data_IF_178792858834
#
_entry.id   IF_178792858834
#
_cell.length_a   1.000
_cell.length_b   1.000
_cell.length_c   1.000
_cell.angle_alpha   90.00
_cell.angle_beta   90.00
_cell.angle_gamma   90.00
#
_symmetry.space_group_name_H-M   'P 1'
#
loop_
_entity.id
_entity.type
_entity.pdbx_description
1 polymer ?
#
# COMPACT_ATOMS: atom_id res chain seq x y z
N UNK A 1 5.86 9.57 -2.26
CA UNK A 1 4.43 9.84 -2.52
C UNK A 1 3.74 8.46 -2.08
N UNK A 2 2.42 8.65 -1.90
CA UNK A 2 1.52 7.16 -1.39
C UNK A 2 0.05 7.83 -1.93
N UNK A 3 -0.67 6.67 -2.36
CA UNK A 3 -2.21 7.15 -2.78
C UNK A 3 -2.86 5.65 -1.91
N UNK A 4 -4.28 5.68 -2.15
CA UNK A 4 -4.58 4.36 -1.57
C UNK A 4 -6.15 4.55 -1.69
N UNK A 5 -7.40 3.28 -1.26
CA UNK A 5 -8.30 3.68 -1.42
C UNK A 5 -8.50 3.87 0.56
N UNK A 6 -9.97 3.99 0.43
CA UNK A 6 -10.19 3.81 2.04
C UNK A 6 -10.40 2.88 3.37
N UNK A 7 -11.38 2.60 3.85
CA UNK A 7 -11.15 1.43 4.66
C UNK A 7 -12.36 0.66 3.84
N UNK A 8 -13.01 1.13 3.17
CA UNK A 8 -13.98 -0.03 2.41
C UNK A 8 -13.89 0.04 0.99
N UNK A 9 -12.47 0.26 0.33
CA UNK A 9 -11.93 -0.46 -0.65
C UNK A 9 -12.24 0.83 -1.68
N UNK A 10 -13.12 1.92 -1.45
CA UNK A 10 -12.69 3.27 -2.80
C UNK A 10 -12.17 4.07 -2.65
N UNK A 11 -11.51 4.30 -3.82
CA UNK A 11 -10.91 5.07 -4.43
C UNK A 11 -11.61 6.72 -4.58
N UNK A 12 -11.47 7.55 -4.03
CA UNK A 12 -11.75 9.10 -4.48
C UNK A 12 -11.71 9.43 -5.74
N UNK A 13 -11.72 9.06 -6.79
CA UNK A 13 -11.60 9.02 -8.20
C UNK A 13 -12.89 8.90 -8.86
N UNK A 14 -12.96 9.80 -9.68
CA UNK A 14 -14.23 9.52 -10.68
C UNK A 14 -14.67 8.32 -11.32
N UNK A 15 -14.03 7.34 -11.82
CA UNK A 15 -13.65 6.58 -12.50
C UNK A 15 -13.81 5.14 -11.50
N UNK A 16 -13.35 5.21 -10.06
CA UNK A 16 -14.12 4.00 -9.34
C UNK A 16 -15.95 3.74 -9.18
N UNK A 17 -15.93 3.23 -9.93
CA UNK A 17 -17.50 2.48 -10.13
C UNK A 17 -18.19 1.34 -8.62
N UNK A 18 -16.87 1.37 -7.86
CA UNK A 18 -17.29 0.38 -6.54
C UNK A 18 -18.26 0.69 -6.04
N UNK A 19 -19.27 -0.32 -5.41
CA UNK A 19 -20.65 0.27 -4.27
C UNK A 19 -19.87 0.76 -3.23
N UNK A 20 -19.14 0.40 -2.53
CA UNK A 20 -18.42 0.92 -0.97
C UNK A 20 -18.94 2.30 -1.08
N UNK A 21 -18.81 3.00 0.28
CA UNK A 21 -19.28 4.18 0.72
C UNK A 21 -17.75 5.16 0.18
N UNK A 22 -17.81 6.17 0.08
CA UNK A 22 -17.28 7.27 -0.03
C UNK A 22 -16.97 8.02 1.42
N UNK A 23 -16.12 7.82 2.03
CA UNK A 23 -15.52 8.58 3.40
C UNK A 23 -15.37 10.09 3.23
N UNK A 24 -16.42 11.35 3.36
CA UNK A 24 -16.43 12.55 3.38
C UNK A 24 -14.93 13.21 3.55
N UNK A 25 -14.33 12.40 5.03
CA UNK A 25 -13.22 12.77 5.71
C UNK A 25 -11.94 11.95 5.45
N UNK A 26 -12.17 11.67 4.54
CA UNK A 26 -10.64 10.74 3.73
C UNK A 26 -10.77 10.97 2.35
N UNK A 27 -9.12 11.47 1.93
CA UNK A 27 -8.56 11.73 0.79
C UNK A 27 -8.03 10.67 0.15
N UNK A 28 -7.15 9.75 0.76
CA UNK A 28 -6.39 8.85 0.06
C UNK A 28 -4.85 9.12 -0.80
N UNK A 29 -4.56 10.18 -0.57
CA UNK A 29 -3.16 10.52 -0.54
C UNK A 29 -2.34 11.42 0.05
N UNK A 30 -0.91 11.20 -0.16
CA UNK A 30 -0.01 11.80 0.92
C UNK A 30 1.40 11.85 0.17
N UNK A 31 2.40 12.27 0.81
CA UNK A 31 3.80 12.48 0.12
C UNK A 31 4.29 13.24 1.27
N UNK A 32 5.60 12.81 1.50
CA UNK A 32 6.90 12.93 2.66
C UNK A 32 7.90 13.13 2.03
N UNK A 33 9.07 13.85 2.36
CA UNK A 33 10.74 13.56 1.98
C UNK A 33 11.40 12.95 3.45
N UNK A 34 12.17 11.67 3.09
CA UNK A 34 12.73 11.14 3.97
C UNK A 34 14.07 12.42 4.59
N UNK A 35 14.21 11.70 5.54
CA UNK A 35 15.05 12.18 6.56
C UNK A 35 16.23 11.88 6.47
N UNK A 36 17.43 12.69 6.99
CA UNK A 36 18.86 12.52 6.90
C UNK A 36 19.12 10.90 7.57
N UNK A 37 19.02 9.94 7.88
CA UNK A 37 18.62 8.53 7.89
C UNK A 37 18.17 8.01 6.50
N UNK A 38 17.04 8.02 5.79
CA UNK A 38 16.42 7.90 5.38
C UNK A 38 15.29 7.26 5.67
N UNK A 39 14.44 7.59 6.60
CA UNK A 39 13.44 7.10 7.10
C UNK A 39 12.08 7.91 6.47
N UNK A 40 11.28 7.52 6.39
CA UNK A 40 9.48 8.37 6.15
C UNK A 40 8.31 7.46 7.00
N UNK A 41 7.50 8.58 7.36
CA UNK A 41 6.51 8.12 7.79
C UNK A 41 5.14 8.93 7.56
N UNK A 42 4.13 7.94 7.41
CA UNK A 42 3.02 8.35 7.07
C UNK A 42 1.68 7.89 8.51
N UNK A 43 0.54 8.50 8.51
CA UNK A 43 -0.47 7.68 9.24
C UNK A 43 -1.79 8.24 8.45
N UNK A 44 -2.07 6.59 8.33
CA UNK A 44 -3.21 6.72 7.46
C UNK A 44 -4.29 5.78 8.05
N UNK A 45 -5.30 5.72 7.07
CA UNK A 45 -6.60 4.37 7.32
C UNK A 45 -6.33 3.14 6.57
N UNK A 46 -5.75 1.53 7.38
CA UNK A 46 -5.64 0.82 6.48
C UNK A 46 -6.93 0.78 5.40
N UNK A 47 -6.13 0.12 4.57
CA UNK A 47 -7.32 0.36 2.93
C UNK A 47 -8.02 -0.90 3.11
N UNK A 48 -9.19 -1.02 2.48
CA UNK A 48 -10.06 -2.45 2.31
C UNK A 48 -9.45 -2.88 1.34
N UNK A 49 -9.72 -4.06 1.02
CA UNK A 49 -9.84 -5.06 0.08
C UNK A 49 -10.38 -4.23 -1.42
N UNK A 50 -10.30 -4.57 -2.56
CA UNK A 50 -11.55 -4.07 -4.02
C UNK A 50 -11.63 -4.98 -4.61
N UNK A 51 -12.84 -4.99 -4.97
CA UNK A 51 -13.09 -6.07 -6.32
C UNK A 51 -12.99 -5.33 -7.70
N UNK A 52 -12.34 -6.09 -8.25
CA UNK A 52 -11.88 -5.58 -10.01
C UNK A 52 -12.20 -6.32 -11.12
N UNK A 53 -12.10 -5.81 -12.59
CA UNK A 53 -12.73 -6.87 -13.61
C UNK A 53 -11.64 -7.40 -14.05
N UNK A 54 -11.10 -8.40 -13.72
CA UNK A 54 -9.95 -8.86 -14.08
C UNK A 54 -10.81 -10.57 -14.46
N UNK A 55 -10.50 -11.08 -13.60
CA UNK A 55 -11.51 -12.79 -13.50
C UNK A 55 -12.84 -12.47 -12.94
N UNK A 56 -14.04 -13.62 -13.11
CA UNK A 56 -14.97 -13.34 -12.43
C UNK A 56 -15.42 -13.01 -11.49
N UNK A 57 -14.06 -12.77 -9.95
CA UNK A 57 -14.60 -13.03 -8.48
C UNK A 57 -12.94 -12.37 -8.07
N UNK A 58 -12.28 -11.50 -8.77
CA UNK A 58 -10.57 -11.38 -8.62
C UNK A 58 -10.85 -10.00 -7.52
N UNK A 59 -10.10 -10.29 -6.23
CA UNK A 59 -9.91 -9.25 -5.30
C UNK A 59 -8.56 -8.85 -5.44
N UNK A 60 -8.46 -7.18 -5.25
CA UNK A 60 -6.79 -6.87 -4.75
C UNK A 60 -6.39 -6.86 -3.14
N UNK A 61 -6.31 -7.37 -2.58
CA UNK A 61 -5.26 -7.38 -1.43
C UNK A 61 -6.08 -6.02 -0.81
N UNK A 62 -5.73 -5.65 0.39
CA UNK A 62 -5.17 -4.35 1.61
C UNK A 62 -3.66 -3.62 0.78
N UNK A 63 -3.95 -2.97 -0.19
CA UNK A 63 -2.58 -2.18 -0.36
C UNK A 63 -2.45 -0.34 -0.12
N UNK A 64 -1.47 -0.43 -0.21
CA UNK A 64 -0.65 1.18 -0.59
C UNK A 64 0.01 1.16 -1.59
N UNK A 65 -0.51 2.14 -2.70
CA UNK A 65 0.51 2.53 -3.85
C UNK A 65 1.66 3.41 -2.91
N UNK A 66 2.54 2.98 -3.76
CA UNK A 66 4.24 4.26 -3.54
C UNK A 66 4.44 4.59 -4.87
N UNK A 67 4.93 5.94 -4.81
CA UNK A 67 6.22 6.52 -6.12
C UNK A 67 7.06 7.23 -5.24
N UNK A 68 8.68 6.65 -5.43
CA UNK A 68 9.54 7.01 -5.06
C UNK A 68 10.62 7.00 -5.65
N UNK A 69 11.08 8.67 -5.38
CA UNK A 69 12.35 9.07 -6.27
C UNK A 69 13.53 8.78 -5.42
N UNK A 70 14.63 8.19 -5.80
CA UNK A 70 16.25 8.60 -5.55
C UNK A 70 16.71 9.76 -6.24
N UNK A 71 17.87 9.72 -6.08
CA UNK A 71 19.17 10.83 -6.31
C UNK A 71 19.34 11.08 -7.74
N UNK A 72 18.75 9.49 -8.67
CA UNK A 72 19.23 9.38 -10.11
C UNK A 72 18.03 8.74 -10.38
N UNK A 73 17.84 9.59 -11.85
CA UNK A 73 16.76 8.86 -12.32
C UNK A 73 16.10 7.52 -12.95
N UNK A 74 17.34 6.76 -12.88
CA UNK A 74 17.10 5.50 -12.95
C UNK A 74 16.65 4.81 -12.01
N UNK A 75 16.55 5.62 -10.41
CA UNK A 75 15.71 4.89 -9.39
C UNK A 75 14.45 5.17 -9.04
N UNK A 76 13.88 5.52 -10.12
CA UNK A 76 12.31 5.89 -10.03
C UNK A 76 11.51 4.95 -10.52
N UNK A 77 10.96 4.56 -9.11
CA UNK A 77 10.18 3.51 -8.60
C UNK A 77 8.59 3.46 -8.29
N UNK A 78 7.73 2.77 -9.15
CA UNK A 78 6.03 2.63 -8.44
C UNK A 78 6.34 1.16 -8.33
N UNK A 79 5.80 1.27 -6.82
CA UNK A 79 5.56 0.05 -6.47
C UNK A 79 4.13 -0.07 -5.56
N UNK A 80 3.29 -0.96 -4.85
CA UNK A 80 2.81 -1.48 -3.82
C UNK A 80 3.11 -2.01 -2.67
N UNK A 81 2.52 -1.76 -1.76
CA UNK A 81 2.76 -2.39 -0.29
C UNK A 81 1.77 -2.89 0.10
N UNK A 82 1.68 -4.27 0.36
CA UNK A 82 0.76 -5.39 1.17
C UNK A 82 0.41 -5.47 2.62
N UNK A 83 -0.24 -5.72 3.75
CA UNK A 83 -0.52 -5.78 4.88
C UNK A 83 -0.29 -7.25 5.08
N UNK A 84 0.95 -7.79 6.56
CA UNK A 84 0.97 -9.04 6.88
C UNK A 84 -0.22 -9.37 7.29
N UNK A 85 -0.28 -10.62 6.81
CA UNK A 85 -1.35 -11.67 7.27
C UNK A 85 -2.38 -11.59 6.39
N UNK A 86 -2.56 -10.44 5.27
CA UNK A 86 -3.66 -10.57 4.26
C UNK A 86 -4.10 -11.92 3.51
N UNK A 87 -4.98 -12.82 3.33
CA UNK A 87 -4.52 -13.77 2.56
C UNK A 87 -5.21 -13.75 1.15
N UNK A 88 -5.15 -12.69 1.02
CA UNK A 88 -5.62 -12.42 -0.56
C UNK A 88 -4.47 -12.09 -1.80
N UNK A 89 -3.45 -11.68 -0.59
CA UNK A 89 -1.86 -11.50 -1.59
C UNK A 89 -1.63 -12.90 -2.40
N UNK A 90 -2.04 -13.55 -1.91
CA UNK A 90 -1.59 -15.20 -2.36
C UNK A 90 -2.48 -15.63 -3.11
N UNK A 91 -3.68 -14.56 -3.55
CA UNK A 91 -4.60 -15.40 -4.96
C UNK A 91 -4.34 -14.12 -5.84
N UNK A 92 -4.01 -12.69 -5.69
CA UNK A 92 -4.11 -11.53 -6.79
C UNK A 92 -2.94 -11.79 -7.88
N UNK A 93 -3.35 -11.90 -9.38
CA UNK A 93 -2.88 -12.04 -10.05
C UNK A 93 -2.07 -10.55 -10.23
N UNK A 94 -2.14 -9.64 -9.96
CA UNK A 94 -1.27 -9.03 -9.67
C UNK A 94 -0.26 -8.91 -8.75
N UNK A 95 -0.64 -9.91 -7.64
CA UNK A 95 0.77 -10.13 -7.29
C UNK A 95 1.92 -11.00 -7.93
N UNK A 96 1.05 -12.30 -8.29
CA UNK A 96 1.94 -13.35 -8.79
C UNK A 96 2.39 -12.91 -10.19
N UNK A 97 2.56 -11.30 -10.40
CA UNK A 97 3.43 -11.13 -11.30
C UNK A 97 4.84 -10.97 -10.86
N UNK A 98 4.66 -11.36 -10.37
CA UNK A 98 6.77 -11.18 -9.18
C UNK A 98 7.41 -12.49 -9.46
N UNK A 99 8.24 -12.83 -9.48
CA UNK A 99 9.20 -13.55 -10.33
C UNK A 99 9.16 -14.84 -9.22
N UNK A 100 9.24 -14.90 -8.02
CA UNK A 100 9.37 -15.51 -6.80
C UNK A 100 8.43 -15.28 -5.19
N UNK A 101 8.31 -16.19 -4.54
CA UNK A 101 7.87 -15.65 -3.09
C UNK A 101 8.61 -14.94 -2.29
N UNK A 102 9.97 -14.51 -3.10
CA UNK A 102 10.88 -13.59 -1.42
C UNK A 102 10.64 -12.17 -2.21
N UNK A 103 10.48 -11.99 -3.80
CA UNK A 103 9.85 -10.94 -4.40
C UNK A 103 8.84 -10.51 -3.67
N UNK A 104 7.77 -11.17 -3.29
CA UNK A 104 5.87 -10.76 -2.77
C UNK A 104 6.59 -10.20 -1.52
N UNK A 105 7.11 -11.00 -0.87
CA UNK A 105 7.94 -11.03 0.67
C UNK A 105 8.04 -9.71 1.30
N UNK A 106 8.70 -9.17 0.59
CA UNK A 106 9.44 -8.11 0.25
C UNK A 106 8.17 -6.49 0.70
N UNK A 107 7.21 -7.10 -0.19
CA UNK A 107 6.44 -6.01 -0.61
C UNK A 107 5.18 -6.15 0.52
N UNK A 108 5.70 -6.84 1.99
CA UNK A 108 4.55 -7.15 2.70
C UNK A 108 5.20 -6.01 3.75
N UNK A 109 4.39 -5.30 4.23
CA UNK A 109 4.61 -4.57 5.42
C UNK A 109 4.42 -5.10 6.98
N UNK A 110 5.04 -4.95 8.04
CA UNK A 110 5.03 -6.12 8.58
C UNK A 110 4.46 -5.45 9.93
N UNK A 111 3.64 -5.89 10.93
CA UNK A 111 3.52 -5.05 12.13
C UNK A 111 4.44 -4.62 13.10
N UNK A 112 4.74 -3.45 13.32
CA UNK A 112 5.42 -2.74 14.33
C UNK A 112 4.55 -2.30 15.42
N UNK A 113 4.58 -3.26 16.44
CA UNK A 113 3.91 -2.44 17.87
C UNK A 113 5.58 -2.23 18.67
N UNK A 114 6.41 -1.85 18.45
CA UNK A 114 7.13 -0.47 19.04
C UNK A 114 7.40 0.69 18.37
N UNK A 115 6.80 1.16 17.15
CA UNK A 115 6.59 1.98 16.69
C UNK A 115 4.44 2.30 16.67
N UNK A 116 4.40 1.81 17.58
CA UNK A 116 2.94 1.27 17.98
C UNK A 116 2.33 2.67 18.75
N UNK A 117 1.27 3.48 18.92
CA UNK A 117 1.14 4.27 19.70
C UNK A 117 -0.09 3.46 20.84
N UNK A 118 -0.01 3.17 21.98
CA UNK A 118 -1.07 2.56 22.91
C UNK A 118 -2.56 3.88 22.66
N UNK A 119 -3.25 3.13 22.74
CA UNK A 119 -4.95 3.51 22.87
C UNK A 119 -4.93 4.46 21.71
N UNK A 120 -4.38 4.67 20.66
CA UNK A 120 -4.21 5.30 19.80
C UNK A 120 -4.42 4.95 17.85
N UNK A 121 -3.02 4.33 17.78
CA UNK A 121 -2.39 3.78 16.49
C UNK A 121 -1.77 2.11 16.24
N UNK A 122 -2.17 1.68 15.45
CA UNK A 122 -1.09 0.68 15.23
C UNK A 122 -0.09 1.38 14.37
N UNK A 123 1.19 0.38 14.17
CA UNK A 123 1.77 0.64 12.78
C UNK A 123 2.62 -0.42 11.94
N UNK A 124 2.76 -0.31 10.45
CA UNK A 124 3.60 -1.09 9.78
C UNK A 124 4.41 -0.66 9.33
N UNK A 125 5.89 -1.87 9.33
CA UNK A 125 7.40 -1.31 8.98
C UNK A 125 7.26 -1.74 7.72
N UNK A 126 7.45 -1.05 6.30
CA UNK A 126 8.16 -1.32 4.89
C UNK A 126 9.07 -0.03 4.58
N UNK A 127 10.32 -1.15 4.45
CA UNK A 127 11.43 -0.92 4.03
C UNK A 127 11.10 -0.70 2.26
N UNK A 128 12.40 -0.12 1.91
CA UNK A 128 12.04 0.11 0.34
C UNK A 128 13.40 0.27 -0.15
N UNK A 129 14.23 -0.91 -0.91
CA UNK A 129 15.23 -0.55 -1.44
C UNK A 129 15.22 -0.05 -3.04
N UNK A 130 16.32 1.06 -3.52
CA UNK A 130 16.25 1.52 -4.40
C UNK A 130 17.55 0.90 -5.10
N UNK A 131 18.20 1.08 -6.36
CA UNK A 131 19.19 0.68 -6.97
C UNK A 131 20.20 1.29 -6.43
N UNK A 132 21.55 1.08 -6.32
CA UNK A 132 22.80 1.83 -5.89
C UNK A 132 23.87 2.50 -7.26
#
# INVERSE_FOLDING_TARGET
EVWQANAGGRYRHQKDGYLAALDPNFGGCGRTITDEDGAYAFRTICPGPYPWPNGPNDWRPAHIHFSVFGHGFAQRLITQMYFEGDPLIWFCPIVRTLPDRAAIEMLIASLDMQAAIPMDALAYRFDIVLHG
#
